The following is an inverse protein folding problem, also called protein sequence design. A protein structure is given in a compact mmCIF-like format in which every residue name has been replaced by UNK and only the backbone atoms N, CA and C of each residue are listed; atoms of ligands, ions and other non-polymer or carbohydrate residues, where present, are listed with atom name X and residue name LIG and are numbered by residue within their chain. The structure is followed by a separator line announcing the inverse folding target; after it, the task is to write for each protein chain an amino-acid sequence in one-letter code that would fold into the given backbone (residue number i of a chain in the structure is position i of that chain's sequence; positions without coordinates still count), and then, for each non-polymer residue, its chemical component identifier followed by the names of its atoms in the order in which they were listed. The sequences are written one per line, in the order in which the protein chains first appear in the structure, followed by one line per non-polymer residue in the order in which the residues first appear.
data_IF_041326057627
#
_entry.id   IF_041326057627
#
_cell.length_a   1.000
_cell.length_b   1.000
_cell.length_c   1.000
_cell.angle_alpha   90.00
_cell.angle_beta   90.00
_cell.angle_gamma   90.00
#
_symmetry.space_group_name_H-M   'P 1'
#
loop_
_entity.id
_entity.type
_entity.pdbx_description
1 polymer ?
#
# COMPACT_ATOMS: atom_id res chain seq x y z
N UNK A 1 -0.50 -6.47 -1.19
CA UNK A 1 -0.06 -5.67 -2.13
C UNK A 1 0.01 -5.90 -3.77
N UNK A 2 0.96 -6.19 -3.84
CA UNK A 2 2.08 -6.32 -5.00
C UNK A 2 1.02 -7.70 -5.70
N UNK A 3 0.56 -8.97 -4.93
CA UNK A 3 -0.40 -9.97 -5.54
C UNK A 3 -1.34 -9.41 -5.94
N UNK A 4 -2.48 -8.74 -5.00
CA UNK A 4 -3.23 -8.41 -5.28
C UNK A 4 -3.32 -7.57 -6.31
N UNK A 5 -2.55 -6.41 -6.44
CA UNK A 5 -2.58 -5.86 -7.74
C UNK A 5 -2.92 -6.35 -9.03
N UNK A 6 -2.07 -7.06 -9.57
CA UNK A 6 -2.40 -8.62 -10.26
C UNK A 6 -3.99 -9.11 -10.60
N UNK A 7 -4.53 -9.32 -9.66
CA UNK A 7 -5.72 -9.73 -8.92
C UNK A 7 -6.97 -9.25 -9.57
N UNK A 8 -8.39 -9.49 -10.18
CA UNK A 8 -9.64 -9.11 -10.06
C UNK A 8 -10.18 -8.08 -9.29
N UNK A 9 -9.86 -8.79 -7.61
CA UNK A 9 -10.34 -8.53 -6.56
C UNK A 9 -9.43 -7.16 -5.94
N UNK A 10 -8.10 -7.14 -6.44
CA UNK A 10 -6.96 -5.82 -6.49
C UNK A 10 -7.66 -5.07 -6.88
N UNK A 11 -8.27 -4.66 -8.13
CA UNK A 11 -8.45 -3.85 -9.29
C UNK A 11 -9.96 -3.09 -8.87
N UNK A 12 -10.93 -4.22 -8.60
CA UNK A 12 -12.06 -3.80 -8.07
C UNK A 12 -12.03 -2.83 -6.85
N UNK A 13 -11.22 -3.49 -5.59
CA UNK A 13 -11.11 -2.33 -4.61
C UNK A 13 -10.34 -1.22 -5.05
N UNK A 14 -9.29 -0.93 -6.00
CA UNK A 14 -8.75 0.06 -6.38
C UNK A 14 -9.68 1.47 -6.64
N UNK A 15 -10.86 0.43 -7.25
CA UNK A 15 -11.80 1.31 -7.95
C UNK A 15 -12.92 1.72 -6.98
N UNK A 16 -12.68 1.40 -5.93
CA UNK A 16 -13.40 1.20 -5.02
C UNK A 16 -13.65 2.50 -3.75
N UNK A 17 -14.25 3.71 -4.09
CA UNK A 17 -13.60 4.53 -2.94
C UNK A 17 -14.58 5.01 -2.19
N UNK A 18 -15.51 4.10 -2.03
CA UNK A 18 -16.93 3.95 -0.92
C UNK A 18 -16.04 3.18 -0.03
N UNK A 19 -15.48 1.84 -0.30
CA UNK A 19 -14.57 1.17 0.23
C UNK A 19 -13.39 1.42 0.84
N UNK A 20 -12.63 2.39 0.28
CA UNK A 20 -11.70 3.34 0.76
C UNK A 20 -12.06 3.83 2.29
N UNK A 21 -13.01 4.93 1.61
CA UNK A 21 -13.47 5.67 3.09
C UNK A 21 -13.80 4.67 4.01
N UNK A 22 -14.33 3.78 4.07
CA UNK A 22 -15.45 2.93 5.11
C UNK A 22 -13.89 2.43 5.60
N UNK A 23 -12.92 1.53 5.07
CA UNK A 23 -11.79 1.68 5.67
C UNK A 23 -10.49 2.60 6.37
N UNK A 24 -10.88 4.36 6.20
CA UNK A 24 -10.33 5.05 6.97
C UNK A 24 -11.59 4.89 8.47
N UNK A 25 -13.03 5.76 8.00
CA UNK A 25 -13.28 5.31 9.04
C UNK A 25 -13.34 4.15 10.30
N UNK A 26 -12.90 2.81 9.70
CA UNK A 26 -12.73 2.19 10.63
C UNK A 26 -11.45 2.25 11.39
N UNK A 27 -10.37 2.25 10.55
CA UNK A 27 -9.16 2.65 11.46
C UNK A 27 -9.03 3.68 12.40
N UNK A 28 -9.76 5.23 11.96
CA UNK A 28 -10.49 6.11 12.92
C UNK A 28 -10.98 5.52 14.17
N UNK A 29 -11.73 4.95 14.42
CA UNK A 29 -12.77 4.22 15.12
C UNK A 29 -11.51 3.14 15.93
N UNK A 30 -10.55 2.79 15.91
CA UNK A 30 -10.00 1.65 16.53
C UNK A 30 -8.30 2.03 16.98
N UNK A 31 -7.98 3.57 15.80
CA UNK A 31 -6.66 3.44 15.78
C UNK A 31 -6.15 4.55 15.61
N UNK A 32 -6.98 6.04 16.15
CA UNK A 32 -6.85 7.66 16.08
C UNK A 32 -5.65 7.70 16.74
N UNK A 33 -4.91 7.88 16.42
CA UNK A 33 -3.39 8.55 17.13
C UNK A 33 -2.77 9.61 16.23
N UNK A 34 -2.41 11.01 17.03
CA UNK A 34 -2.09 11.52 16.27
C UNK A 34 -1.15 11.53 14.72
N UNK A 35 -0.62 10.53 15.26
CA UNK A 35 1.07 10.23 14.87
C UNK A 35 0.16 9.67 13.14
N UNK A 36 -1.31 8.81 13.07
CA UNK A 36 -0.75 8.11 12.19
C UNK A 36 -2.10 9.20 11.03
N UNK A 37 -2.38 10.17 11.11
CA UNK A 37 -2.67 11.55 10.20
C UNK A 37 -4.14 10.69 9.50
N UNK A 38 -4.96 10.12 10.08
CA UNK A 38 -5.97 9.52 9.20
C UNK A 38 -6.91 10.35 8.67
N UNK A 39 -6.94 10.92 9.17
CA UNK A 39 -8.19 12.29 8.70
C UNK A 39 -7.58 12.99 7.30
N UNK A 40 -5.86 12.57 7.00
CA UNK A 40 -5.74 12.86 5.73
C UNK A 40 -5.73 11.71 4.48
N UNK A 41 -5.84 10.99 5.11
CA UNK A 41 -5.76 9.88 4.02
C UNK A 41 -7.54 10.09 2.83
N UNK A 42 -6.83 10.56 2.28
CA UNK A 42 -7.99 10.35 0.51
C UNK A 42 -7.60 10.77 -0.19
N UNK A 43 -8.11 10.01 -1.63
CA UNK A 43 -7.78 10.23 -2.45
C UNK A 43 -6.96 11.97 -3.13
N UNK A 44 -5.65 11.42 -3.84
CA UNK A 44 -4.56 12.33 -3.57
C UNK A 44 -3.29 12.85 -2.66
N UNK A 45 -3.70 12.04 -1.70
CA UNK A 45 -2.90 11.90 -0.11
C UNK A 45 -2.48 10.89 0.36
N UNK A 46 -2.93 9.60 -0.68
CA UNK A 46 -2.61 8.46 0.46
C UNK A 46 -1.09 8.29 -0.44
N UNK A 47 -0.60 7.67 1.03
CA UNK A 47 1.19 7.18 1.01
C UNK A 47 1.46 5.71 0.99
N UNK A 48 1.43 5.60 -0.08
CA UNK A 48 1.43 3.69 -0.11
C UNK A 48 3.18 3.56 -0.35
N UNK A 49 3.83 4.11 -1.14
CA UNK A 49 5.18 3.91 -1.34
C UNK A 49 6.17 4.32 -0.57
N UNK A 50 6.90 3.89 -0.26
CA UNK A 50 8.22 4.04 0.87
C UNK A 50 8.78 5.16 0.59
N UNK A 51 8.98 5.80 1.58
CA UNK A 51 9.74 7.38 1.17
C UNK A 51 11.06 6.67 1.29
N UNK A 52 11.88 7.81 0.25
CA UNK A 52 13.11 7.31 -0.24
C UNK A 52 14.45 6.84 0.31
N UNK A 53 14.33 7.39 2.40
CA UNK A 53 15.02 7.18 3.13
C UNK A 53 14.78 5.98 3.38
N UNK A 54 13.90 5.49 3.66
CA UNK A 54 13.45 3.86 4.01
C UNK A 54 13.40 2.65 3.17
N UNK A 55 14.15 3.02 2.04
CA UNK A 55 14.18 2.34 0.57
C UNK A 55 15.43 0.96 1.09
N UNK A 56 16.52 1.61 1.33
CA UNK A 56 17.66 0.57 1.78
C UNK A 56 17.34 0.14 2.46
N UNK A 57 16.78 0.24 3.71
CA UNK A 57 16.39 -0.29 4.86
C UNK A 57 15.71 -1.74 4.83
N UNK A 58 14.66 -1.37 3.92
CA UNK A 58 13.64 -2.51 3.66
C UNK A 58 13.66 -3.67 2.84
N UNK A 59 15.06 -2.94 1.93
CA UNK A 59 15.96 -3.88 1.25
C UNK A 59 16.37 -5.11 1.73
N UNK A 60 17.33 -4.78 2.81
CA UNK A 60 17.92 -5.22 3.22
C UNK A 60 17.29 -6.32 4.28
N UNK A 61 16.01 -5.60 4.99
CA UNK A 61 14.86 -6.54 5.59
C UNK A 61 14.27 -7.37 4.92
N UNK A 62 13.76 -6.98 3.48
CA UNK A 62 13.32 -8.00 2.83
C UNK A 62 14.58 -9.08 2.29
N UNK A 63 15.60 -8.68 2.16
CA UNK A 63 16.60 -10.24 1.95
C UNK A 63 16.71 -10.79 2.60
N UNK A 64 16.74 -10.11 4.09
CA UNK A 64 16.43 -11.62 4.98
C UNK A 64 15.52 -12.21 5.33
N UNK A 65 14.40 -11.83 4.72
CA UNK A 65 12.52 -12.59 4.78
C UNK A 65 12.40 -13.35 3.62
N UNK A 66 12.96 -13.08 2.74
CA UNK A 66 12.60 -13.34 0.98
C UNK A 66 12.26 -15.30 1.16
N UNK A 67 12.98 -15.72 2.12
CA UNK A 67 13.12 -17.15 1.88
C UNK A 67 11.88 -17.73 2.69
N UNK A 68 11.42 -16.98 3.55
CA UNK A 68 9.67 -17.38 4.06
C UNK A 68 8.80 -17.26 3.35
N UNK A 69 8.82 -16.68 2.06
CA UNK A 69 8.04 -16.89 1.24
C UNK A 69 7.52 -17.86 0.21
N UNK A 70 6.51 -18.44 0.45
CA UNK A 70 5.98 -19.45 -0.61
C UNK A 70 6.10 -19.37 -2.13
N UNK A 71 6.84 -20.16 -2.39
CA UNK A 71 6.62 -19.84 -4.43
C UNK A 71 7.74 -19.20 -4.29
N UNK A 72 8.01 -18.72 -5.63
CA UNK A 72 8.66 -17.87 -5.72
C UNK A 72 8.71 -16.02 -5.10
N UNK A 73 9.76 -15.53 -4.41
CA UNK A 73 9.86 -14.57 -4.38
C UNK A 73 9.57 -13.21 -5.47
N UNK A 74 9.02 -12.11 -5.19
CA UNK A 74 9.50 -11.36 -6.54
C UNK A 74 10.31 -10.43 -6.20
N UNK A 75 11.04 -9.53 -6.61
CA UNK A 75 12.03 -8.76 -6.90
C UNK A 75 11.28 -7.85 -5.77
N UNK A 76 11.90 -6.97 -4.83
CA UNK A 76 11.94 -5.94 -4.32
C UNK A 76 11.52 -5.06 -4.81
N UNK A 77 11.98 -4.63 -5.91
CA UNK A 77 11.83 -3.50 -7.35
C UNK A 77 10.34 -3.60 -7.58
N UNK A 78 10.20 -4.98 -7.73
CA UNK A 78 8.78 -5.19 -8.33
C UNK A 78 7.96 -4.84 -7.15
N UNK A 79 7.96 -4.87 -5.87
CA UNK A 79 6.93 -4.93 -5.24
C UNK A 79 7.02 -3.22 -4.74
N UNK A 80 7.99 -2.54 -5.04
CA UNK A 80 8.20 -1.21 -4.56
C UNK A 80 7.39 -0.65 -6.15
N UNK A 81 7.69 -0.88 -7.36
CA UNK A 81 6.87 -0.68 -8.16
C UNK A 81 5.14 -0.99 -8.82
N UNK A 82 5.01 -2.14 -7.24
CA UNK A 82 3.52 -2.04 -7.61
C UNK A 82 3.18 -1.30 -6.34
N UNK A 83 3.70 -0.70 -5.38
CA UNK A 83 3.66 0.38 -4.56
C UNK A 83 3.27 1.33 -4.93
N UNK A 84 4.52 1.84 -5.54
CA UNK A 84 3.86 3.28 -6.70
C UNK A 84 2.52 3.41 -7.75
N UNK A 85 2.41 2.21 -8.09
CA UNK A 85 1.35 2.30 -8.97
C UNK A 85 -0.03 2.01 -8.26
N UNK A 86 -0.03 1.53 -7.10
CA UNK A 86 -1.28 1.58 -6.43
C UNK A 86 -1.64 2.98 -5.78
N UNK A 87 -0.38 3.52 -5.28
CA UNK A 87 -0.16 4.82 -4.56
C UNK A 87 -1.07 5.85 -6.03
N UNK A 88 -0.89 5.74 -7.28
CA UNK A 88 -0.76 6.49 -8.23
C UNK A 88 -2.22 6.04 -8.29
N UNK A 89 -3.07 5.22 -8.74
CA UNK A 89 -4.03 4.99 -9.09
C UNK A 89 -5.52 5.35 -8.26
N UNK A 90 -4.65 5.05 -6.86
CA UNK A 90 -5.85 5.54 -5.40
C UNK A 90 -5.85 7.04 -5.98
N UNK A 91 -4.75 7.42 -6.37
CA UNK A 91 -4.64 9.04 -5.89
C UNK A 91 -5.12 9.77 -7.21
N UNK A 92 -5.56 9.20 -8.14
CA UNK A 92 -5.85 9.68 -9.58
C UNK A 92 -7.29 9.46 -9.98
N UNK A 93 -8.08 8.28 -8.84
CA UNK A 93 -9.61 8.13 -9.53
C UNK A 93 -10.10 9.03 -8.78
N UNK A 94 -10.61 10.47 -9.27
CA UNK A 94 -11.42 11.31 -8.74
C UNK A 94 -12.51 10.90 -9.51
#
# INVERSE_FOLDING_TARGET
MHCLLGSETGKAALGDLDLGADCVRHARMFFDRPDYDLASAVPGSFAIAPAPKMVDALTRDYANTAAMIFGTPPSFDDILESARQIEQDINTHS
#
